data_IF_797177669303
#
_entry.id   IF_797177669303
#
_cell.length_a   1.000
_cell.length_b   1.000
_cell.length_c   1.000
_cell.angle_alpha   90.00
_cell.angle_beta   90.00
_cell.angle_gamma   90.00
#
_symmetry.space_group_name_H-M   'P 1'
#
loop_
_entity.id
_entity.type
_entity.pdbx_description
1 polymer ?
#
# COMPACT_ATOMS: atom_id res chain seq x y z
N UNK A 1 11.67 11.83 -42.79
CA UNK A 1 10.32 11.44 -42.36
C UNK A 1 9.54 11.53 -43.51
N UNK A 2 8.33 10.84 -43.27
CA UNK A 2 7.22 11.09 -44.35
C UNK A 2 6.07 10.57 -43.39
N UNK A 3 5.51 10.27 -42.32
CA UNK A 3 4.83 10.44 -41.38
C UNK A 3 4.93 11.48 -40.23
N UNK A 4 3.32 11.86 -39.54
CA UNK A 4 3.44 12.12 -38.35
C UNK A 4 2.83 11.92 -37.33
N UNK A 5 2.66 11.83 -36.27
CA UNK A 5 1.57 10.69 -34.96
C UNK A 5 1.54 11.93 -34.18
N UNK A 6 -0.04 11.61 -34.74
CA UNK A 6 -1.21 12.63 -33.44
C UNK A 6 -1.36 11.80 -31.95
N UNK A 7 -0.92 12.18 -31.37
CA UNK A 7 -1.06 11.18 -29.58
C UNK A 7 -1.77 12.26 -29.36
N UNK A 8 -3.25 11.95 -28.88
CA UNK A 8 -4.42 12.37 -27.99
C UNK A 8 -4.34 11.56 -26.47
N UNK A 9 -3.75 12.74 -25.48
CA UNK A 9 -3.46 12.06 -23.88
C UNK A 9 -5.20 12.01 -23.39
N UNK A 10 -5.37 10.86 -22.32
CA UNK A 10 -6.69 11.21 -21.25
C UNK A 10 -7.28 12.38 -21.13
N UNK A 11 -6.59 13.63 -20.89
CA UNK A 11 -7.19 14.96 -20.57
C UNK A 11 -7.25 15.61 -21.92
N UNK A 12 -7.34 15.19 -23.73
CA UNK A 12 -7.92 16.04 -24.70
C UNK A 12 -6.56 16.54 -25.21
N UNK A 13 -5.37 16.75 -24.33
CA UNK A 13 -4.34 17.69 -25.12
C UNK A 13 -3.97 16.82 -26.30
N UNK A 14 -3.07 17.09 -27.50
CA UNK A 14 -3.09 16.70 -28.43
C UNK A 14 -1.39 16.97 -29.05
N UNK A 15 -0.49 15.97 -29.04
CA UNK A 15 1.07 15.91 -29.39
C UNK A 15 1.47 15.30 -30.55
N UNK A 16 2.07 16.08 -31.62
CA UNK A 16 2.65 15.77 -32.63
C UNK A 16 4.03 15.32 -32.27
N UNK A 17 3.75 13.91 -32.64
CA UNK A 17 5.34 13.27 -32.25
C UNK A 17 5.73 12.37 -33.57
N UNK A 18 7.03 12.67 -34.40
CA UNK A 18 7.64 11.91 -35.22
C UNK A 18 8.24 10.53 -35.05
N UNK A 19 8.04 9.95 -35.99
CA UNK A 19 8.89 8.21 -35.59
C UNK A 19 10.62 8.81 -35.85
N UNK A 20 10.87 7.69 -34.95
CA UNK A 20 12.50 7.76 -35.31
C UNK A 20 12.96 6.94 -36.52
N UNK A 21 12.20 6.01 -36.51
CA UNK A 21 12.13 4.79 -38.05
C UNK A 21 10.99 4.86 -38.41
N UNK A 22 11.34 4.43 -39.95
CA UNK A 22 10.18 3.87 -40.99
C UNK A 22 10.56 2.99 -41.29
N UNK A 23 10.55 1.76 -40.84
CA UNK A 23 10.47 0.24 -41.58
C UNK A 23 9.94 -0.25 -42.59
N UNK A 24 10.18 -1.44 -43.49
CA UNK A 24 8.89 -2.58 -44.03
C UNK A 24 8.82 -3.24 -42.84
N UNK A 25 7.95 -4.13 -43.77
CA UNK A 25 7.73 -5.46 -42.61
C UNK A 25 8.43 -6.58 -41.67
N UNK A 26 10.12 -6.30 -42.58
CA UNK A 26 11.21 -6.84 -42.58
C UNK A 26 12.31 -6.30 -41.39
N UNK A 27 11.73 -5.01 -40.96
CA UNK A 27 13.03 -4.10 -40.30
C UNK A 27 13.84 -3.45 -41.29
N UNK A 28 13.58 -3.65 -42.46
CA UNK A 28 14.55 -2.90 -43.48
C UNK A 28 14.08 -1.63 -43.58
N UNK A 29 15.07 -0.15 -43.63
CA UNK A 29 15.17 0.71 -43.84
C UNK A 29 14.65 0.75 -45.85
N UNK A 30 13.42 1.59 -45.36
CA UNK A 30 12.36 1.59 -46.80
C UNK A 30 13.75 2.18 -48.19
N UNK A 31 13.61 1.81 -49.15
CA UNK A 31 14.47 1.93 -50.08
C UNK A 31 13.45 2.55 -51.57
N UNK A 32 14.15 2.50 -52.43
CA UNK A 32 13.71 3.23 -53.72
C UNK A 32 12.40 2.14 -54.23
N UNK A 33 12.35 0.96 -53.99
CA UNK A 33 11.37 0.36 -54.37
C UNK A 33 10.20 -0.40 -53.48
N UNK A 34 10.52 0.69 -52.79
CA UNK A 34 8.95 1.26 -51.21
C UNK A 34 8.67 0.03 -51.01
N UNK A 35 7.52 -0.11 -49.92
CA UNK A 35 6.76 -0.76 -49.37
C UNK A 35 5.04 -0.53 -49.25
N UNK A 36 4.33 -1.89 -49.15
CA UNK A 36 3.20 -1.99 -49.25
C UNK A 36 2.42 -1.84 -47.64
N UNK A 37 3.55 -2.60 -46.92
CA UNK A 37 3.69 -2.39 -45.15
C UNK A 37 4.86 -1.81 -44.46
N UNK A 38 4.38 -0.89 -43.89
CA UNK A 38 5.59 -0.30 -43.01
C UNK A 38 5.15 -0.21 -41.89
N UNK A 39 6.47 -0.21 -40.79
CA UNK A 39 6.43 -0.33 -39.01
C UNK A 39 6.72 1.17 -38.58
N UNK A 40 6.39 1.77 -37.86
CA UNK A 40 6.90 3.36 -37.47
C UNK A 40 7.48 3.28 -35.77
N UNK A 41 8.53 3.16 -36.18
CA UNK A 41 8.83 3.39 -34.67
C UNK A 41 9.01 5.17 -33.76
N UNK A 42 7.84 4.79 -32.86
CA UNK A 42 7.94 6.28 -31.97
C UNK A 42 8.49 6.02 -30.96
N UNK A 43 9.30 7.00 -30.27
CA UNK A 43 9.93 7.14 -28.75
C UNK A 43 8.72 7.97 -28.32
N UNK A 44 7.81 7.15 -27.24
CA UNK A 44 7.14 7.59 -25.92
C UNK A 44 8.12 8.42 -24.79
N UNK A 45 7.73 9.53 -24.50
CA UNK A 45 8.54 10.22 -23.36
C UNK A 45 7.78 10.20 -21.98
N UNK A 46 6.55 8.96 -21.84
CA UNK A 46 5.64 9.06 -21.09
C UNK A 46 5.58 7.06 -21.24
N UNK A 47 5.00 6.83 -19.75
CA UNK A 47 4.28 5.26 -20.32
C UNK A 47 2.38 5.10 -20.46
N UNK A 48 2.57 4.21 -21.61
CA UNK A 48 1.27 4.24 -21.98
C UNK A 48 0.51 3.83 -20.99
N UNK A 49 -1.03 4.35 -20.64
CA UNK A 49 -1.92 4.15 -19.44
C UNK A 49 -3.09 3.53 -19.99
N UNK A 50 -3.05 3.25 -21.29
CA UNK A 50 -4.05 2.41 -22.25
C UNK A 50 -5.35 3.47 -22.83
N UNK A 51 -5.19 4.70 -22.67
CA UNK A 51 -6.31 5.65 -22.87
C UNK A 51 -5.95 6.64 -24.23
N UNK A 52 -4.22 6.50 -24.24
CA UNK A 52 -4.51 7.43 -25.01
C UNK A 52 -4.52 7.07 -26.56
N UNK A 53 -4.83 7.89 -27.27
CA UNK A 53 -5.69 8.10 -28.93
C UNK A 53 -4.43 8.33 -29.49
N UNK A 54 -3.89 6.87 -31.05
CA UNK A 54 -2.76 7.62 -31.90
C UNK A 54 -3.46 7.53 -33.20
N UNK A 55 -3.25 8.51 -33.65
CA UNK A 55 -3.80 8.67 -35.46
C UNK A 55 -2.27 9.18 -36.09
N UNK A 56 -2.38 8.37 -37.23
CA UNK A 56 -1.06 8.45 -38.03
C UNK A 56 -1.24 9.25 -39.06
N UNK A 57 -0.72 10.26 -39.61
CA UNK A 57 -0.89 11.19 -40.89
C UNK A 57 0.52 11.34 -41.95
N UNK A 58 0.17 11.19 -43.39
CA UNK A 58 1.07 11.70 -44.22
C UNK A 58 1.68 13.31 -43.10
N UNK A 59 2.47 13.33 -43.26
CA UNK A 59 3.43 14.35 -42.97
C UNK A 59 3.34 15.71 -43.72
N UNK A 60 3.08 15.42 -45.05
CA UNK A 60 2.39 16.95 -45.83
C UNK A 60 1.76 16.25 -47.26
N UNK A 61 0.98 16.75 -47.99
CA UNK A 61 0.73 16.16 -49.31
C UNK A 61 1.63 15.57 -50.29
N UNK A 62 3.05 15.50 -50.04
CA UNK A 62 3.93 15.24 -51.02
C UNK A 62 4.55 13.71 -50.29
N UNK A 63 4.81 13.76 -49.42
CA UNK A 63 5.16 13.00 -48.86
C UNK A 63 5.19 11.57 -48.58
N UNK A 64 3.94 11.09 -49.20
CA UNK A 64 3.57 9.34 -49.67
C UNK A 64 3.16 9.78 -50.57
N UNK A 65 3.45 8.57 -51.64
CA UNK A 65 2.96 8.66 -53.21
C UNK A 65 2.89 7.15 -53.68
N UNK A 66 2.41 6.74 -54.51
CA UNK A 66 2.25 5.60 -55.31
C UNK A 66 3.52 5.40 -56.19
N UNK A 67 3.82 4.07 -57.02
CA UNK A 67 4.50 3.67 -57.90
C UNK A 67 4.35 4.69 -59.10
N UNK A 68 3.21 5.42 -59.30
CA UNK A 68 2.92 6.21 -60.44
C UNK A 68 2.90 8.05 -59.98
N UNK A 69 3.72 8.20 -58.98
CA UNK A 69 3.92 9.37 -58.74
C UNK A 69 2.81 10.04 -57.77
N UNK A 70 1.61 9.42 -57.62
CA UNK A 70 0.10 10.10 -56.95
C UNK A 70 0.39 9.85 -55.73
N UNK A 71 0.05 11.24 -55.32
CA UNK A 71 0.65 11.37 -53.52
C UNK A 71 -0.87 11.44 -52.48
N UNK A 72 -0.32 10.18 -51.38
CA UNK A 72 -1.75 10.21 -50.58
C UNK A 72 -1.89 11.45 -50.08
N UNK A 73 -3.40 11.88 -49.60
CA UNK A 73 -4.41 13.01 -49.48
C UNK A 73 -3.72 13.04 -48.37
N UNK A 74 -3.19 14.37 -47.69
CA UNK A 74 -2.39 14.32 -46.33
C UNK A 74 -3.58 14.92 -45.11
N UNK A 75 -5.06 14.62 -45.66
CA UNK A 75 -5.93 14.48 -44.43
C UNK A 75 -6.56 13.56 -44.55
N UNK A 76 -5.96 12.16 -44.94
CA UNK A 76 -5.94 10.98 -44.96
C UNK A 76 -5.14 10.71 -43.66
N UNK A 77 -6.12 9.43 -42.61
CA UNK A 77 -4.74 9.16 -41.55
C UNK A 77 -5.68 7.65 -41.40
N UNK A 78 -4.44 6.64 -40.65
CA UNK A 78 -4.55 5.39 -39.90
C UNK A 78 -4.90 6.03 -38.49
N UNK A 79 -6.01 4.76 -38.01
CA UNK A 79 -6.47 5.22 -36.51
C UNK A 79 -8.12 5.67 -36.46
N UNK A 80 -8.46 6.02 -35.82
CA UNK A 80 -7.95 6.10 -34.27
C UNK A 80 -7.40 4.87 -33.57
N UNK A 81 -5.95 4.52 -33.22
CA UNK A 81 -5.69 3.60 -32.27
C UNK A 81 -5.73 3.93 -30.94
N UNK A 82 -5.75 2.61 -29.72
CA UNK A 82 -5.35 2.97 -28.58
C UNK A 82 -4.19 2.17 -28.64
N UNK A 83 -3.44 2.79 -27.78
CA UNK A 83 -2.04 2.28 -26.94
C UNK A 83 -2.46 1.19 -25.75
N UNK A 84 -1.60 -0.05 -25.91
CA UNK A 84 -1.88 -0.82 -25.02
C UNK A 84 -1.39 -0.11 -23.55
N UNK A 85 -1.78 -0.03 -22.47
CA UNK A 85 -1.56 -0.31 -21.04
C UNK A 85 -0.12 -0.76 -20.85
N UNK A 86 0.92 0.02 -20.50
CA UNK A 86 1.82 -0.40 -19.93
C UNK A 86 2.28 -0.15 -18.19
N UNK A 87 1.39 0.83 -17.96
CA UNK A 87 1.73 1.32 -16.02
C UNK A 87 1.16 0.02 -15.23
N UNK A 88 2.43 -0.17 -15.09
CA UNK A 88 1.66 -0.73 -13.71
C UNK A 88 1.19 -0.33 -12.64
N UNK A 89 0.51 -0.91 -12.01
CA UNK A 89 -0.37 -1.25 -10.73
C UNK A 89 0.84 -0.64 -9.33
N UNK A 90 0.60 0.22 -8.90
CA UNK A 90 0.99 0.40 -7.48
C UNK A 90 -0.21 0.81 -6.40
N UNK A 91 0.59 0.61 -5.25
CA UNK A 91 -0.28 1.16 -3.84
C UNK A 91 0.60 1.92 -3.11
N UNK A 92 -0.60 3.01 -2.10
CA UNK A 92 0.25 3.41 -0.74
C UNK A 92 -0.65 3.17 -0.12
N UNK A 93 -0.24 2.72 1.08
CA UNK A 93 -1.07 2.72 2.39
C UNK A 93 -1.16 4.05 2.69
N UNK A 94 -2.56 3.98 4.13
CA UNK A 94 -2.84 5.43 4.72
C UNK A 94 -1.78 4.48 5.81
N UNK A 95 -0.99 4.01 6.46
CA UNK A 95 -0.13 3.44 7.47
C UNK A 95 1.19 3.74 6.96
N UNK A 96 2.12 4.45 7.28
CA UNK A 96 3.64 4.18 6.53
C UNK A 96 4.36 3.37 7.34
N UNK A 97 5.63 2.86 6.79
CA UNK A 97 6.63 2.00 7.21
C UNK A 97 7.02 2.70 8.86
N UNK A 98 7.18 2.25 10.02
CA UNK A 98 7.64 2.72 11.03
C UNK A 98 6.98 3.46 12.14
N UNK A 99 5.51 3.46 11.17
CA UNK A 99 4.18 4.47 12.07
C UNK A 99 4.55 3.43 13.41
N UNK A 100 3.67 4.32 14.46
CA UNK A 100 3.73 4.04 15.75
C UNK A 100 2.22 4.31 16.50
N UNK A 101 1.98 3.89 17.37
CA UNK A 101 0.28 4.06 18.30
C UNK A 101 -0.57 3.34 17.53
N UNK A 102 -0.49 2.52 16.68
CA UNK A 102 -1.27 1.89 15.73
C UNK A 102 -2.57 0.87 16.37
N UNK A 103 -3.51 1.19 16.73
CA UNK A 103 -4.44 0.35 17.46
C UNK A 103 -5.02 -0.79 16.15
N UNK A 104 -5.22 -1.81 17.05
CA UNK A 104 -6.07 -2.93 16.13
C UNK A 104 -7.80 -2.50 15.47
N UNK A 105 -8.15 -1.20 15.98
CA UNK A 105 -8.92 -0.85 15.64
C UNK A 105 -9.20 0.00 14.50
N UNK A 106 -7.57 0.81 13.99
CA UNK A 106 -7.56 1.31 12.84
C UNK A 106 -7.67 0.05 11.27
N UNK A 107 -8.42 1.11 10.85
CA UNK A 107 -8.27 0.46 9.35
C UNK A 107 -7.56 0.20 8.61
N UNK A 108 -6.25 -0.65 8.03
CA UNK A 108 -5.50 -0.15 7.23
C UNK A 108 -5.96 -0.51 5.58
N UNK A 109 -5.82 0.72 5.01
CA UNK A 109 -6.29 0.82 3.65
C UNK A 109 -5.41 0.80 2.86
N UNK A 110 -5.18 -0.11 1.76
CA UNK A 110 -4.31 0.26 0.15
C UNK A 110 -5.26 0.79 -0.82
N UNK A 111 -4.43 1.61 -0.93
CA UNK A 111 -5.39 2.32 -2.56
C UNK A 111 -4.16 2.20 -4.00
N UNK A 112 -4.49 1.91 -4.60
CA UNK A 112 -4.03 1.22 -6.04
C UNK A 112 -4.45 2.87 -6.70
N UNK A 113 -3.28 3.04 -7.63
CA UNK A 113 -3.46 4.24 -8.80
C UNK A 113 -4.74 3.73 -9.99
N UNK A 114 -4.99 2.44 -9.86
CA UNK A 114 -5.80 2.07 -10.95
C UNK A 114 -6.57 0.52 -10.16
N UNK A 115 -7.54 0.63 -10.57
CA UNK A 115 -8.21 -1.14 -10.21
C UNK A 115 -7.70 -2.09 -10.67
N UNK A 116 -7.62 -3.07 -9.85
CA UNK A 116 -7.03 -4.18 -9.67
C UNK A 116 -7.68 -5.29 -9.79
N UNK A 117 -7.22 -6.50 -10.01
CA UNK A 117 -7.37 -7.49 -10.38
C UNK A 117 -6.64 -8.59 -9.22
N UNK A 118 -6.94 -9.89 -9.25
CA UNK A 118 -5.78 -11.27 -8.69
C UNK A 118 -5.24 -11.32 -10.26
N UNK A 119 -4.26 -12.05 -10.25
CA UNK A 119 -3.08 -12.63 -11.27
C UNK A 119 -4.08 -13.66 -12.42
N UNK A 120 -3.95 -13.69 -13.54
CA UNK A 120 -4.82 -14.62 -14.55
C UNK A 120 -5.79 -14.11 -14.66
N UNK A 121 -6.36 -12.70 -14.91
CA UNK A 121 -7.90 -12.28 -14.82
C UNK A 121 -8.85 -12.49 -13.73
N UNK A 122 -7.94 -13.24 -12.59
CA UNK A 122 -9.25 -13.69 -11.66
C UNK A 122 -9.80 -12.57 -10.69
N UNK A 123 -11.14 -12.58 -10.59
CA UNK A 123 -12.03 -11.25 -9.81
C UNK A 123 -11.03 -10.79 -8.76
N UNK A 124 -11.51 -9.90 -8.07
CA UNK A 124 -11.03 -9.82 -6.70
C UNK A 124 -12.03 -9.83 -5.76
N UNK A 125 -12.19 -10.38 -4.76
CA UNK A 125 -13.32 -10.53 -4.06
C UNK A 125 -12.89 -10.83 -2.34
N UNK A 126 -13.41 -9.80 -1.45
CA UNK A 126 -13.10 -9.99 0.11
C UNK A 126 -12.24 -11.56 0.85
N UNK A 127 -12.42 -12.48 0.01
CA UNK A 127 -11.99 -13.72 0.65
C UNK A 127 -10.84 -14.22 -0.41
N UNK A 128 -10.53 -13.65 -1.74
CA UNK A 128 -9.42 -13.72 -2.50
C UNK A 128 -8.44 -12.17 -2.13
N UNK A 129 -8.93 -11.39 -1.33
CA UNK A 129 -7.82 -10.05 -1.16
C UNK A 129 -7.15 -11.10 0.34
N UNK A 130 -8.26 -11.79 0.99
CA UNK A 130 -7.60 -11.98 2.42
C UNK A 130 -6.23 -13.11 1.91
N UNK A 131 -6.03 -13.74 0.66
CA UNK A 131 -5.18 -14.87 0.98
C UNK A 131 -3.75 -13.89 0.34
N UNK A 132 -4.05 -12.49 0.06
CA UNK A 132 -2.84 -11.88 -0.55
C UNK A 132 -2.08 -10.68 0.50
N UNK A 133 -2.66 -11.23 1.90
CA UNK A 133 -2.07 -9.94 2.76
C UNK A 133 -1.10 -11.37 3.99
N UNK A 134 -0.34 -10.64 4.31
CA UNK A 134 -0.11 -11.65 5.89
C UNK A 134 0.43 -10.80 6.95
N UNK A 135 0.01 -10.67 8.01
CA UNK A 135 -0.10 -10.23 9.25
C UNK A 135 0.87 -11.02 10.29
N UNK A 136 2.02 -10.43 10.70
CA UNK A 136 2.76 -10.93 11.77
C UNK A 136 3.16 -10.05 12.56
N UNK A 137 3.05 -10.66 14.05
CA UNK A 137 3.68 -10.40 15.03
C UNK A 137 5.53 -10.51 15.01
N UNK A 138 6.40 -9.63 15.13
CA UNK A 138 7.93 -9.93 14.92
C UNK A 138 9.27 -9.38 16.16
N UNK A 139 8.14 -8.45 16.67
CA UNK A 139 9.22 -8.76 17.82
C UNK A 139 8.29 -8.26 19.22
N UNK A 140 8.13 -8.84 20.12
CA UNK A 140 7.62 -8.81 21.21
C UNK A 140 8.39 -8.81 22.45
N UNK A 141 8.21 -8.06 23.63
CA UNK A 141 8.79 -7.69 24.67
C UNK A 141 8.20 -8.98 26.09
N UNK A 142 7.17 -9.17 25.71
CA UNK A 142 6.82 -10.22 26.63
C UNK A 142 6.67 -12.06 25.99
N UNK A 143 6.00 -13.02 26.67
CA UNK A 143 5.52 -13.96 26.18
C UNK A 143 3.92 -14.27 26.01
N UNK A 144 3.37 -14.65 25.11
CA UNK A 144 2.34 -14.93 24.94
C UNK A 144 1.82 -16.22 25.30
N UNK A 145 0.26 -16.32 26.45
CA UNK A 145 -0.08 -17.43 26.93
C UNK A 145 -1.44 -17.49 25.99
N UNK A 146 -1.23 -18.90 25.86
CA UNK A 146 -2.50 -19.23 25.02
C UNK A 146 -2.72 -20.56 25.16
N UNK A 147 -3.95 -20.62 26.11
CA UNK A 147 -4.55 -21.33 27.20
C UNK A 147 -5.94 -22.02 26.24
N UNK A 148 -5.89 -23.37 26.23
CA UNK A 148 -6.97 -24.20 25.58
C UNK A 148 -7.84 -25.02 26.49
N UNK A 149 -8.83 -25.56 26.39
CA UNK A 149 -9.05 -26.18 27.80
C UNK A 149 -8.51 -27.47 28.00
N UNK A 150 -7.31 -28.12 27.03
CA UNK A 150 -6.43 -29.43 27.33
C UNK A 150 -4.98 -29.01 27.66
N UNK A 151 -4.72 -27.91 27.04
CA UNK A 151 -3.22 -27.49 26.89
C UNK A 151 -3.00 -25.56 27.46
N UNK A 152 -1.95 -25.82 27.75
CA UNK A 152 -1.22 -24.42 27.73
C UNK A 152 0.31 -23.90 27.06
N UNK A 153 -0.22 -23.06 26.25
CA UNK A 153 1.40 -22.85 25.10
C UNK A 153 1.37 -21.59 25.56
N UNK A 154 3.30 -21.30 26.18
CA UNK A 154 3.66 -20.14 26.14
C UNK A 154 4.80 -20.06 24.27
N UNK A 155 4.11 -19.18 24.31
CA UNK A 155 5.15 -18.50 22.88
C UNK A 155 6.26 -17.58 23.81
N UNK A 156 7.51 -17.80 23.42
CA UNK A 156 8.38 -17.05 24.06
C UNK A 156 8.58 -15.73 23.14
N UNK A 157 9.08 -14.70 23.91
CA UNK A 157 9.43 -13.45 23.54
C UNK A 157 10.01 -13.62 22.28
N UNK A 158 10.05 -12.44 21.27
CA UNK A 158 10.60 -12.64 19.83
C UNK A 158 10.34 -13.66 18.76
N UNK A 159 9.19 -14.64 19.06
CA UNK A 159 8.88 -15.10 18.40
C UNK A 159 7.98 -14.94 17.28
N UNK A 160 8.66 -15.16 16.04
CA UNK A 160 7.18 -14.53 15.08
C UNK A 160 6.09 -15.26 14.88
N UNK A 161 4.78 -15.15 15.26
CA UNK A 161 3.58 -15.26 15.40
C UNK A 161 2.60 -14.92 14.46
N UNK A 162 2.08 -15.85 13.16
CA UNK A 162 1.27 -15.57 12.47
C UNK A 162 -0.30 -16.03 13.08
N UNK A 163 -1.11 -14.89 14.48
CA UNK A 163 -2.10 -15.22 14.87
C UNK A 163 -2.96 -14.08 14.87
N UNK A 164 -2.49 -13.30 13.80
CA UNK A 164 -3.28 -11.95 14.08
C UNK A 164 -4.40 -12.40 12.39
N UNK A 165 -5.91 -12.31 13.70
CA UNK A 165 -7.27 -12.32 13.06
C UNK A 165 -7.47 -11.15 11.89
N UNK A 166 -7.61 -11.07 10.94
CA UNK A 166 -8.18 -10.07 10.19
C UNK A 166 -9.33 -10.47 9.02
N UNK A 167 -10.18 -9.50 8.27
CA UNK A 167 -10.88 -9.53 7.10
C UNK A 167 -10.50 -8.94 5.99
N UNK A 168 -11.12 -8.75 4.87
CA UNK A 168 -10.69 -7.61 3.89
C UNK A 168 -11.63 -7.27 3.55
N UNK A 169 -11.92 -6.04 2.88
CA UNK A 169 -13.03 -5.80 1.85
C UNK A 169 -12.53 -5.24 0.92
N UNK A 170 -12.99 -5.42 -0.40
CA UNK A 170 -12.64 -4.67 -1.58
C UNK A 170 -13.47 -3.19 -2.03
N UNK A 171 -13.51 -2.47 -2.63
CA UNK A 171 -14.05 -1.51 -3.44
C UNK A 171 -14.66 -1.74 -4.65
N UNK A 172 -16.12 -2.40 -4.56
CA UNK A 172 -17.01 -2.90 -5.49
C UNK A 172 -17.95 -1.85 -6.02
N UNK A 173 -18.04 -1.45 -7.53
CA UNK A 173 -17.48 -2.49 -8.54
C UNK A 173 -15.91 -2.02 -8.87
N UNK A 174 -15.55 -0.70 -8.60
CA UNK A 174 -14.14 -0.58 -8.50
C UNK A 174 -13.10 -1.01 -7.70
N UNK A 175 -12.50 -1.70 -7.94
CA UNK A 175 -11.46 -2.72 -6.86
C UNK A 175 -10.03 -2.21 -6.63
N UNK A 176 -10.03 -0.32 -6.70
CA UNK A 176 -8.44 0.40 -6.45
C UNK A 176 -8.00 0.70 -4.76
N UNK A 177 -9.12 -0.20 -3.85
CA UNK A 177 -8.83 -0.20 -2.87
C UNK A 177 -8.97 -1.20 -2.21
N UNK A 178 -8.34 -1.94 -0.98
CA UNK A 178 -8.48 -3.12 -0.06
C UNK A 178 -8.37 -2.64 1.59
N UNK A 179 -9.56 -2.76 1.80
CA UNK A 179 -9.15 -2.44 3.31
C UNK A 179 -8.73 -3.51 4.25
N UNK A 180 -7.55 -3.98 4.93
CA UNK A 180 -7.63 -4.66 5.83
C UNK A 180 -7.98 -4.24 7.52
N UNK A 181 -9.40 -5.22 7.47
CA UNK A 181 -9.90 -4.68 9.16
C UNK A 181 -9.35 -5.84 9.86
N UNK A 182 -8.71 -5.46 11.87
CA UNK A 182 -8.53 -6.65 12.26
C UNK A 182 -9.60 -6.93 13.14
N UNK A 183 -9.44 -7.99 13.50
CA UNK A 183 -10.68 -8.77 14.52
C UNK A 183 -10.39 -9.02 15.80
N UNK A 184 -9.37 -9.04 16.29
CA UNK A 184 -8.71 -9.15 17.66
C UNK A 184 -7.60 -7.82 17.67
N UNK A 185 -7.50 -7.46 19.18
CA UNK A 185 -6.52 -6.82 20.14
C UNK A 185 -5.38 -7.13 19.45
N UNK A 186 -4.25 -6.42 18.92
CA UNK A 186 -2.76 -6.65 18.75
C UNK A 186 -2.29 -6.52 20.39
N UNK A 187 -0.95 -7.09 20.66
CA UNK A 187 -0.58 -6.59 21.66
C UNK A 187 0.12 -5.29 22.02
N UNK A 188 0.27 -5.28 23.38
CA UNK A 188 0.89 -3.94 23.88
C UNK A 188 1.86 -3.69 23.57
N UNK A 189 2.33 -2.46 22.38
CA UNK A 189 3.82 -2.17 21.78
C UNK A 189 4.25 -3.07 21.49
N UNK A 190 3.64 -3.70 20.62
CA UNK A 190 4.48 -5.35 19.32
C UNK A 190 4.82 -4.40 18.65
N UNK A 191 5.21 -5.12 17.67
CA UNK A 191 6.44 -4.30 16.45
C UNK A 191 5.19 -5.56 15.72
N UNK A 192 4.67 -4.98 14.90
CA UNK A 192 4.14 -5.85 13.65
C UNK A 192 4.58 -5.50 11.88
N UNK A 193 4.27 -6.68 11.80
CA UNK A 193 4.68 -6.62 9.83
C UNK A 193 3.43 -7.48 9.02
N UNK A 194 2.91 -6.03 8.34
CA UNK A 194 2.06 -6.48 6.90
C UNK A 194 2.58 -7.05 5.72
N UNK A 195 2.75 -7.80 5.21
CA UNK A 195 2.99 -8.27 3.55
C UNK A 195 1.83 -7.86 3.09
N UNK A 196 2.19 -7.36 1.74
CA UNK A 196 1.23 -7.14 0.74
C UNK A 196 2.20 -8.20 -0.53
N UNK A 197 1.08 -9.40 -1.08
CA UNK A 197 1.85 -10.05 -1.73
C UNK A 197 2.01 -9.59 -3.58
N UNK A 198 2.64 -10.18 -4.27
CA UNK A 198 2.70 -9.47 -5.70
C UNK A 198 1.68 -10.15 -6.58
N UNK A 199 0.82 -10.78 -5.95
CA UNK A 199 -0.50 -11.37 -6.71
C UNK A 199 -1.49 -10.43 -7.41
N UNK A 200 -1.07 -9.24 -7.45
CA UNK A 200 -2.03 -8.36 -8.37
C UNK A 200 -2.05 -7.71 -9.80
N UNK A 201 -2.66 -8.02 -10.77
CA UNK A 201 -2.58 -7.35 -11.93
C UNK A 201 -3.52 -6.50 -11.83
N UNK A 202 -3.28 -5.27 -12.97
CA UNK A 202 -4.32 -4.55 -13.55
C UNK A 202 -5.57 -5.06 -14.47
N UNK A 203 -5.96 -4.55 -15.12
CA UNK A 203 -7.27 -4.71 -16.07
C UNK A 203 -6.63 -5.08 -17.57
N UNK A 204 -5.15 -4.84 -17.84
CA UNK A 204 -4.42 -4.56 -18.83
C UNK A 204 -3.54 -6.35 -18.69
N UNK A 205 -3.38 -6.79 -18.11
CA UNK A 205 -2.35 -7.47 -17.36
C UNK A 205 -1.33 -7.10 -16.84
N UNK A 206 -0.85 -6.18 -16.15
CA UNK A 206 0.29 -5.53 -16.01
C UNK A 206 0.31 -5.90 -14.61
N UNK A 207 1.43 -6.97 -14.07
CA UNK A 207 1.32 -7.02 -13.06
C UNK A 207 2.17 -5.62 -11.98
N UNK A 208 2.05 -5.60 -10.40
CA UNK A 208 2.58 -4.83 -9.50
C UNK A 208 3.38 -5.64 -9.24
N UNK A 209 4.59 -4.12 -9.20
CA UNK A 209 6.15 -4.28 -9.09
C UNK A 209 6.96 -5.50 -8.39
N UNK A 210 5.98 -5.90 -7.08
CA UNK A 210 6.99 -6.52 -6.12
C UNK A 210 5.75 -6.66 -4.68
N UNK A 211 6.16 -7.83 -4.22
CA UNK A 211 5.46 -8.10 -2.66
C UNK A 211 6.12 -6.54 -2.05
N UNK A 212 5.44 -5.98 -0.99
CA UNK A 212 5.63 -5.17 -0.32
C UNK A 212 5.27 -5.33 0.95
N UNK A 213 6.15 -4.87 1.99
CA UNK A 213 6.03 -4.85 3.41
C UNK A 213 5.97 -3.62 4.29
N UNK A 214 5.20 -3.86 5.03
CA UNK A 214 4.71 -2.03 6.05
C UNK A 214 5.40 -2.61 7.52
N UNK A 215 6.15 -2.14 8.33
CA UNK A 215 6.11 -2.80 10.15
C UNK A 215 5.61 -1.25 10.52
N UNK A 216 4.96 -1.53 11.70
CA UNK A 216 4.58 -0.30 12.63
C UNK A 216 4.29 -1.01 13.92
N UNK A 217 4.29 -0.12 15.23
CA UNK A 217 3.96 -0.16 16.17
C UNK A 217 3.09 -0.22 16.74
N UNK A 218 2.34 -0.80 17.85
CA UNK A 218 0.76 -1.01 17.97
C UNK A 218 0.63 0.12 19.33
N UNK A 219 -0.25 0.66 19.72
CA UNK A 219 -0.66 1.34 20.75
C UNK A 219 -0.16 0.66 22.05
N UNK A 220 0.22 0.95 23.44
CA UNK A 220 -0.08 0.74 24.54
C UNK A 220 -1.19 0.73 24.80
N UNK A 221 -1.60 -0.73 24.97
CA UNK A 221 -3.23 -0.77 25.48
C UNK A 221 -3.05 -1.86 27.21
N UNK A 222 -2.18 -1.99 27.83
CA UNK A 222 -1.69 -2.26 29.04
C UNK A 222 -2.43 -1.28 30.17
N UNK A 223 -3.36 -1.33 31.40
CA UNK A 223 -3.52 -0.21 31.89
C UNK A 223 -2.37 -0.62 33.11
N UNK A 224 -1.64 0.44 33.62
CA UNK A 224 -0.63 0.42 35.00
C UNK A 224 -1.34 -0.41 35.99
N UNK A 225 -0.20 -1.34 36.83
CA UNK A 225 -0.79 -2.44 37.73
C UNK A 225 0.18 -2.07 38.64
N UNK A 226 0.15 -2.31 39.75
CA UNK A 226 0.80 -2.01 41.02
C UNK A 226 1.67 -3.44 40.82
N UNK A 227 3.11 -3.10 41.09
CA UNK A 227 4.41 -4.32 40.95
C UNK A 227 3.79 -5.04 42.35
N UNK A 228 3.67 -6.43 42.32
CA UNK A 228 3.05 -7.09 43.83
C UNK A 228 4.74 -6.96 44.72
N UNK A 229 3.89 -7.08 45.62
CA UNK A 229 4.64 -6.88 46.57
C UNK A 229 5.77 -5.54 47.03
N UNK A 230 5.80 -4.42 45.79
CA UNK A 230 6.57 -3.52 46.03
C UNK A 230 5.55 -2.46 47.00
N UNK A 231 4.52 -2.75 47.60
CA UNK A 231 4.13 -1.70 48.63
C UNK A 231 4.93 -1.82 49.91
N UNK A 232 5.91 -0.82 50.51
CA UNK A 232 6.83 -0.90 51.51
C UNK A 232 5.83 0.54 52.50
N UNK A 233 6.05 0.42 54.00
CA UNK A 233 5.75 1.10 54.83
C UNK A 233 7.02 2.18 55.11
N UNK A 234 7.87 2.85 54.49
CA UNK A 234 9.22 3.78 54.33
C UNK A 234 9.19 4.21 56.21
N UNK A 235 8.09 5.19 56.53
CA UNK A 235 8.12 5.65 57.77
C UNK A 235 6.82 5.63 58.20
N UNK A 236 6.72 5.76 59.99
CA UNK A 236 5.86 5.70 60.79
C UNK A 236 6.20 7.37 61.50
N UNK A 237 5.15 8.47 61.92
CA UNK A 237 5.68 8.96 62.60
C UNK A 237 4.18 9.79 63.32
N UNK A 238 4.52 10.68 64.11
CA UNK A 238 3.25 10.71 64.85
C UNK A 238 3.54 12.44 65.09
N UNK A 239 2.60 13.14 64.85
CA UNK A 239 2.79 14.73 65.44
C UNK A 239 2.12 14.78 66.67
N UNK A 240 2.74 15.41 67.50
CA UNK A 240 1.85 15.74 69.05
C UNK A 240 1.48 17.00 68.52
N UNK A 241 0.24 17.42 68.62
CA UNK A 241 0.07 18.66 68.84
C UNK A 241 0.00 19.14 69.81
N UNK A 242 0.81 20.07 70.50
CA UNK A 242 1.31 20.17 71.84
C UNK A 242 0.27 20.93 72.57
N UNK A 243 -0.88 22.01 72.00
CA UNK A 243 -1.56 23.41 72.06
C UNK A 243 -2.91 22.34 72.05
N UNK A 244 -3.26 21.78 71.97
CA UNK A 244 -4.63 21.05 72.09
C UNK A 244 -4.76 19.25 72.61
N UNK A 245 -4.93 19.17 74.25
CA UNK A 245 -4.82 17.77 74.31
C UNK A 245 -6.32 16.60 73.94
N UNK A 246 -7.38 17.40 73.61
CA UNK A 246 -8.71 17.29 72.98
C UNK A 246 -8.49 16.64 71.50
N UNK A 247 -7.25 17.12 70.59
CA UNK A 247 -7.06 16.52 69.56
C UNK A 247 -6.40 15.47 69.43
N UNK A 248 -7.14 14.04 68.87
CA UNK A 248 -6.08 13.21 68.58
C UNK A 248 -4.70 13.37 68.01
N UNK A 249 -3.90 12.89 68.22
CA UNK A 249 -2.83 12.76 67.50
C UNK A 249 -2.81 12.35 66.02
N UNK A 250 -2.12 12.94 64.83
CA UNK A 250 -2.79 12.23 63.79
C UNK A 250 -1.45 11.52 63.16
N UNK A 251 -1.31 10.33 62.83
CA UNK A 251 -0.39 9.31 62.56
C UNK A 251 -0.69 9.03 61.05
N UNK A 252 0.77 9.25 60.50
CA UNK A 252 1.34 9.28 59.03
C UNK A 252 2.05 8.31 58.63
N UNK A 253 2.05 7.72 57.38
CA UNK A 253 2.77 6.92 56.88
C UNK A 253 3.38 7.15 55.42
N UNK A 254 4.70 6.91 55.39
CA UNK A 254 4.78 6.97 53.87
C UNK A 254 4.88 5.69 53.36
N UNK A 255 3.84 5.54 52.72
CA UNK A 255 4.31 4.16 51.53
C UNK A 255 4.73 4.63 49.73
N UNK A 256 5.67 3.36 50.11
CA UNK A 256 6.46 3.34 48.65
C UNK A 256 5.52 2.52 47.67
N UNK A 257 5.21 2.67 46.60
CA UNK A 257 4.44 1.31 46.05
C UNK A 257 5.40 1.28 44.14
N UNK A 258 5.75 0.79 43.92
CA UNK A 258 6.28 1.20 42.55
C UNK A 258 4.49 0.14 41.66
N UNK A 259 4.68 0.74 40.22
CA UNK A 259 4.06 0.74 39.02
C UNK A 259 4.87 0.67 37.96
N UNK A 260 4.21 -0.79 37.09
CA UNK A 260 5.08 -1.22 35.78
C UNK A 260 5.16 -0.49 34.78
N UNK A 261 4.16 0.70 34.99
CA UNK A 261 4.54 1.54 33.51
C UNK A 261 4.31 3.43 34.03
N UNK A 262 4.19 4.32 32.96
CA UNK A 262 4.28 5.33 33.51
C UNK A 262 3.52 5.95 33.82
N UNK A 263 2.60 6.80 34.83
CA UNK A 263 1.50 7.40 35.25
C UNK A 263 1.16 8.64 34.98
N UNK A 264 0.20 8.83 34.68
CA UNK A 264 0.02 10.49 34.27
C UNK A 264 -1.12 10.76 35.54
N UNK A 265 -1.19 11.51 36.56
CA UNK A 265 -2.06 12.07 37.02
C UNK A 265 -2.85 13.27 36.96
N UNK A 266 -4.03 13.15 36.88
CA UNK A 266 -4.79 14.56 36.40
C UNK A 266 -4.66 15.26 37.58
N UNK A 267 -4.16 16.67 38.01
CA UNK A 267 -4.23 17.33 38.72
C UNK A 267 -5.03 18.72 38.49
N UNK A 268 -6.85 18.08 38.67
CA UNK A 268 -7.49 19.09 38.50
C UNK A 268 -7.98 19.12 39.80
#
# INVERSE_FOLDING_TARGET
QDFKVLLTSLNGQVEEVFPLYVVDQNNNLLDASGADTVKLDVNLDFIPTGGEIVRIFPKSSNAIFNSNGVNMDSAEFAGPFTLNDQLKPFHNSNIETGAINISYKDTIIFSFNEPIRLLNGQPLTDDSAMESFVIKDIARSDSIIVSTPDSTIIIPPDSVVDYVTYFTMVNDPSPDSIWVIMTQPFGSEHTMSLIIKDNFEDFSGNRILSADTITFETIDNIAPDFVAGSAKIDSLFYISLQNNPSQNSRRYCNVQLSIDDNIFTDHS
#
